data_IF_052887589289
#
_entry.id   IF_052887589289
#
_cell.length_a   1.000
_cell.length_b   1.000
_cell.length_c   1.000
_cell.angle_alpha   90.00
_cell.angle_beta   90.00
_cell.angle_gamma   90.00
#
_symmetry.space_group_name_H-M   'P 1'
#
loop_
_entity.id
_entity.type
_entity.pdbx_description
1 polymer ?
#
# COMPACT_ATOMS: atom_id res chain seq x y z
N UNK A 1 39.19 29.37 -49.11
CA UNK A 1 38.18 30.49 -48.28
C UNK A 1 36.96 29.70 -49.21
N UNK A 2 36.57 29.02 -48.22
CA UNK A 2 35.08 28.62 -48.22
C UNK A 2 34.88 27.70 -46.82
N UNK A 3 34.34 28.70 -45.70
CA UNK A 3 33.55 28.47 -44.31
C UNK A 3 32.40 27.76 -44.84
N UNK A 4 32.12 26.41 -44.32
CA UNK A 4 30.33 26.36 -44.67
C UNK A 4 29.95 26.14 -43.11
N UNK A 5 28.85 26.95 -42.93
CA UNK A 5 28.36 26.79 -41.23
C UNK A 5 28.11 25.36 -40.60
N UNK A 6 28.09 24.86 -39.61
CA UNK A 6 27.97 23.98 -38.78
C UNK A 6 26.52 24.06 -38.85
N UNK A 7 25.44 22.79 -39.03
CA UNK A 7 24.19 22.97 -38.61
C UNK A 7 24.08 22.45 -36.98
N UNK A 8 23.38 23.38 -35.54
CA UNK A 8 23.26 22.37 -34.86
C UNK A 8 21.94 21.49 -34.78
N UNK A 9 22.53 20.36 -34.40
CA UNK A 9 21.55 19.64 -33.96
C UNK A 9 20.33 19.48 -33.03
N UNK A 10 19.50 19.58 -33.81
CA UNK A 10 18.07 19.93 -32.99
C UNK A 10 17.66 17.96 -32.03
N UNK A 11 17.92 18.04 -31.08
CA UNK A 11 17.38 16.76 -30.35
C UNK A 11 16.23 16.98 -29.65
N UNK A 12 15.58 17.27 -30.46
CA UNK A 12 13.75 17.04 -30.09
C UNK A 12 13.76 15.99 -29.07
N UNK A 13 13.63 16.36 -27.79
CA UNK A 13 13.07 16.09 -26.26
C UNK A 13 11.97 14.95 -26.59
N UNK A 14 11.70 13.68 -26.37
CA UNK A 14 10.35 12.90 -26.68
C UNK A 14 9.93 13.34 -25.82
N UNK A 15 9.11 13.79 -25.38
CA UNK A 15 8.47 14.05 -23.61
C UNK A 15 7.10 12.69 -23.48
N UNK A 16 7.03 11.52 -23.40
CA UNK A 16 6.75 10.55 -23.00
C UNK A 16 7.13 9.05 -22.73
N UNK A 17 7.79 9.33 -21.72
CA UNK A 17 8.08 8.21 -20.66
C UNK A 17 7.58 9.05 -19.48
N UNK A 18 7.33 8.47 -18.18
CA UNK A 18 7.50 9.09 -16.68
C UNK A 18 8.52 8.30 -16.50
N UNK A 19 9.24 9.34 -16.09
CA UNK A 19 10.78 9.00 -15.69
C UNK A 19 10.29 8.09 -13.96
N UNK A 20 10.65 6.61 -13.87
CA UNK A 20 10.91 5.77 -12.87
C UNK A 20 12.07 6.46 -11.78
N UNK A 21 12.10 7.77 -11.76
CA UNK A 21 13.30 8.74 -11.35
C UNK A 21 12.71 8.78 -9.64
N UNK A 22 11.50 9.17 -9.47
CA UNK A 22 10.73 10.06 -8.45
C UNK A 22 9.79 8.89 -7.41
N UNK A 23 9.80 7.76 -8.05
CA UNK A 23 9.04 6.99 -6.89
C UNK A 23 9.41 6.27 -5.72
N UNK A 24 10.79 6.57 -5.53
CA UNK A 24 11.08 6.31 -4.45
C UNK A 24 11.26 6.68 -3.48
N UNK A 25 10.56 8.05 -3.26
CA UNK A 25 10.45 8.76 -2.20
C UNK A 25 9.28 8.78 -2.01
N UNK A 26 8.12 8.28 -2.75
CA UNK A 26 6.63 8.37 -2.59
C UNK A 26 6.17 7.32 -1.53
N UNK A 27 5.05 7.25 -0.77
CA UNK A 27 4.32 6.61 0.45
C UNK A 27 2.85 6.15 -0.56
N UNK A 28 2.66 4.12 -0.87
CA UNK A 28 1.85 4.01 -1.31
C UNK A 28 1.07 3.64 -0.48
N UNK A 29 -0.21 3.86 -0.07
CA UNK A 29 -1.36 3.16 0.90
C UNK A 29 -2.15 2.46 0.66
N UNK A 30 -2.51 1.35 0.79
CA UNK A 30 -3.91 0.82 -0.08
C UNK A 30 -4.50 1.00 1.21
N UNK A 31 -6.06 1.33 1.21
CA UNK A 31 -7.30 1.60 1.94
C UNK A 31 -8.61 0.79 1.60
N UNK A 32 -8.96 0.20 2.30
CA UNK A 32 -10.26 -0.58 2.28
C UNK A 32 -11.42 0.19 2.77
N UNK A 33 -11.37 0.83 3.56
CA UNK A 33 -12.37 1.60 4.55
C UNK A 33 -12.79 3.24 4.41
N UNK A 34 -12.62 3.60 5.36
CA UNK A 34 -13.35 4.82 6.31
C UNK A 34 -12.47 6.24 4.92
N UNK A 35 -10.94 5.49 4.81
CA UNK A 35 -10.50 5.86 4.27
C UNK A 35 -10.28 6.21 2.62
N UNK A 36 -11.27 5.97 1.94
CA UNK A 36 -11.53 5.53 0.56
C UNK A 36 -11.99 6.89 0.17
N UNK A 37 -12.03 7.38 -1.61
CA UNK A 37 -12.94 8.47 -1.10
C UNK A 37 -14.33 8.25 -1.48
N UNK A 38 -14.78 9.60 -0.85
CA UNK A 38 -16.16 9.42 -0.41
C UNK A 38 -16.69 9.17 1.20
N UNK A 39 -15.45 9.06 1.67
CA UNK A 39 -16.06 8.15 3.17
C UNK A 39 -15.27 9.22 4.19
N UNK A 40 -16.01 9.74 5.65
CA UNK A 40 -15.41 11.10 5.78
C UNK A 40 -14.04 11.34 6.45
N UNK A 41 -12.97 10.18 6.52
CA UNK A 41 -11.76 10.63 6.87
C UNK A 41 -10.69 10.70 5.61
N UNK A 42 -11.37 10.91 4.33
CA UNK A 42 -10.82 10.85 2.86
C UNK A 42 -10.43 12.33 2.63
N UNK A 43 -11.25 12.98 3.09
CA UNK A 43 -11.50 14.61 3.11
C UNK A 43 -10.20 15.62 3.93
N UNK A 44 -10.04 14.78 5.12
CA UNK A 44 -9.31 15.01 6.14
C UNK A 44 -7.82 14.36 5.95
N UNK A 45 -7.37 13.05 5.83
CA UNK A 45 -6.02 12.54 6.24
C UNK A 45 -5.72 12.15 4.53
N UNK A 46 -6.49 12.26 3.35
CA UNK A 46 -5.94 11.81 2.30
C UNK A 46 -6.37 13.33 0.93
N UNK A 47 -6.10 14.67 1.29
CA UNK A 47 -5.92 15.86 1.08
C UNK A 47 -4.46 15.78 0.79
N UNK A 48 -4.84 16.02 -0.62
CA UNK A 48 -3.24 16.18 -1.51
C UNK A 48 -2.27 15.15 -2.46
N UNK A 49 -3.76 13.92 -1.62
CA UNK A 49 -3.36 12.80 -2.98
C UNK A 49 -2.94 12.47 -3.98
N UNK A 50 -1.98 12.50 -4.87
CA UNK A 50 -1.50 12.84 -5.81
C UNK A 50 -1.86 11.01 -7.07
N UNK A 51 -2.30 10.20 -6.69
CA UNK A 51 -3.39 9.00 -7.18
C UNK A 51 -3.74 8.51 -6.57
N UNK A 52 -4.98 7.95 -7.17
CA UNK A 52 -5.76 7.30 -6.46
C UNK A 52 -6.24 6.11 -7.68
N UNK A 53 -5.61 4.45 -6.92
CA UNK A 53 -5.93 3.49 -8.22
C UNK A 53 -6.92 2.39 -7.40
N UNK A 54 -7.68 1.84 -8.08
CA UNK A 54 -8.28 0.60 -7.85
C UNK A 54 -7.22 -0.34 -7.60
N UNK A 55 -7.23 -0.96 -6.69
CA UNK A 55 -6.41 -2.04 -5.93
C UNK A 55 -6.94 -3.67 -5.48
N UNK A 56 -5.81 -4.63 -5.33
CA UNK A 56 -6.55 -5.32 -4.38
C UNK A 56 -5.16 -6.01 -3.55
N UNK A 57 -5.67 -6.56 -2.12
CA UNK A 57 -4.57 -7.44 -1.53
C UNK A 57 -5.59 -8.58 -1.69
N UNK A 58 -4.70 -10.09 -0.99
CA UNK A 58 -4.84 -10.85 -0.13
C UNK A 58 -4.74 -10.74 1.25
N UNK A 59 -6.43 -11.43 1.39
CA UNK A 59 -6.88 -11.13 2.86
C UNK A 59 -8.32 -11.39 2.89
N UNK A 60 -8.93 -11.45 4.25
CA UNK A 60 -9.71 -11.66 4.58
C UNK A 60 -10.65 -10.41 5.32
N UNK A 61 -12.08 -10.00 4.64
CA UNK A 61 -12.35 -8.45 4.85
C UNK A 61 -13.62 -8.85 6.29
N UNK A 62 -13.63 -8.11 7.86
CA UNK A 62 -14.53 -8.74 8.38
C UNK A 62 -15.24 -7.43 8.90
N UNK A 63 -16.38 -7.15 9.04
CA UNK A 63 -17.09 -5.84 10.03
C UNK A 63 -16.77 -5.71 11.09
N UNK A 64 -16.87 -4.92 12.22
CA UNK A 64 -16.71 -4.77 13.57
C UNK A 64 -18.33 -4.51 13.92
N UNK A 65 -18.73 -4.52 15.23
CA UNK A 65 -20.07 -4.18 15.75
C UNK A 65 -20.51 -2.73 15.24
N UNK A 66 -19.59 -1.88 14.82
CA UNK A 66 -19.71 -0.22 15.10
C UNK A 66 -19.88 -0.35 13.18
N UNK A 67 -19.93 -1.09 12.29
CA UNK A 67 -19.31 -1.03 11.10
C UNK A 67 -18.38 -0.42 10.27
N UNK A 68 -17.20 -0.47 10.75
CA UNK A 68 -16.01 -0.43 10.64
C UNK A 68 -15.56 -1.67 9.89
N UNK A 69 -14.95 -1.59 8.39
CA UNK A 69 -14.49 -2.63 8.52
C UNK A 69 -13.04 -3.17 9.07
N UNK A 70 -12.30 -4.28 8.74
CA UNK A 70 -11.11 -4.77 9.22
C UNK A 70 -10.64 -5.79 8.56
N UNK A 71 -9.42 -5.49 8.44
CA UNK A 71 -8.55 -6.57 7.25
C UNK A 71 -7.62 -7.09 8.11
N UNK A 72 -7.50 -8.59 7.46
CA UNK A 72 -6.94 -9.38 7.96
C UNK A 72 -5.87 -10.21 6.91
N UNK A 73 -4.41 -10.32 7.08
CA UNK A 73 -3.69 -10.96 5.62
C UNK A 73 -2.94 -12.05 6.25
N UNK A 74 -2.29 -12.93 5.14
CA UNK A 74 -1.55 -14.14 5.74
C UNK A 74 -0.39 -13.20 5.81
N UNK A 75 0.61 -13.94 7.23
CA UNK A 75 1.58 -13.84 7.89
C UNK A 75 2.66 -13.66 6.76
N UNK A 76 2.54 -14.72 6.07
CA UNK A 76 3.82 -15.07 4.80
C UNK A 76 3.60 -14.12 3.76
N UNK A 77 2.45 -13.39 3.79
CA UNK A 77 2.10 -12.10 2.80
C UNK A 77 3.22 -10.81 3.18
N UNK A 78 3.34 -10.95 4.91
CA UNK A 78 3.71 -9.68 5.10
C UNK A 78 5.39 -9.55 4.65
N UNK A 79 6.01 -8.41 4.18
CA UNK A 79 7.20 -8.29 3.47
C UNK A 79 8.12 -7.38 4.45
N UNK A 80 7.03 -6.36 5.63
CA UNK A 80 7.70 -5.49 6.61
C UNK A 80 6.56 -5.30 6.96
N UNK A 81 6.76 -4.88 8.34
CA UNK A 81 6.04 -4.01 9.84
C UNK A 81 6.29 -2.96 9.48
N UNK A 82 5.90 -2.26 9.60
CA UNK A 82 5.98 -0.49 9.41
C UNK A 82 6.48 0.21 11.17
N UNK A 83 7.26 1.00 10.55
CA UNK A 83 8.27 1.80 12.01
C UNK A 83 7.74 2.79 12.53
N UNK A 84 8.13 3.74 13.40
CA UNK A 84 7.94 5.24 13.70
C UNK A 84 9.14 6.20 12.56
N UNK A 85 9.18 5.35 12.13
CA UNK A 85 10.17 6.36 10.75
C UNK A 85 9.64 6.07 9.39
N UNK A 86 8.72 7.34 9.19
CA UNK A 86 8.56 7.12 7.96
C UNK A 86 8.98 6.96 6.56
N UNK A 87 10.20 7.88 6.55
CA UNK A 87 11.45 7.33 5.52
C UNK A 87 11.82 6.25 5.55
N UNK A 88 11.90 5.87 6.53
CA UNK A 88 12.88 4.27 7.19
C UNK A 88 11.61 3.55 6.22
N UNK A 89 10.24 3.64 6.55
CA UNK A 89 9.03 2.98 5.86
C UNK A 89 8.79 2.83 4.47
N UNK A 90 9.45 4.13 3.43
CA UNK A 90 9.37 4.48 2.25
C UNK A 90 10.71 3.67 1.80
N UNK A 91 11.78 3.55 2.77
CA UNK A 91 13.00 3.43 1.85
C UNK A 91 12.76 2.15 2.15
N UNK A 92 11.81 1.46 2.70
CA UNK A 92 11.45 0.03 3.00
C UNK A 92 11.05 -0.63 1.37
N UNK A 93 9.80 0.28 1.38
CA UNK A 93 9.00 0.05 0.45
C UNK A 93 9.87 0.33 -1.09
N UNK A 94 10.44 1.35 -1.25
CA UNK A 94 11.43 0.97 -2.67
C UNK A 94 11.92 -0.13 -2.65
N UNK A 95 12.82 -0.41 -1.44
CA UNK A 95 14.15 -1.76 -1.75
C UNK A 95 13.39 -2.66 -2.13
N UNK A 96 11.60 -2.99 -1.54
CA UNK A 96 10.79 -4.09 -2.25
C UNK A 96 10.36 -4.16 -3.95
N UNK A 97 9.77 -3.32 -4.43
CA UNK A 97 10.15 -2.59 -5.45
C UNK A 97 11.10 -3.27 -6.32
N UNK A 98 12.55 -2.78 -6.05
CA UNK A 98 13.42 -2.84 -6.71
C UNK A 98 14.25 -4.63 -7.15
N UNK A 99 13.63 -5.51 -5.81
CA UNK A 99 13.80 -6.61 -5.67
C UNK A 99 12.69 -7.31 -6.17
N UNK A 100 11.31 -6.82 -6.72
CA UNK A 100 10.08 -7.35 -7.40
C UNK A 100 10.52 -7.21 -9.32
N UNK A 101 11.48 -6.15 -8.75
CA UNK A 101 11.47 -5.87 -10.46
C UNK A 101 12.74 -7.06 -10.92
N UNK A 102 14.16 -7.62 -10.12
CA UNK A 102 15.04 -8.63 -10.70
C UNK A 102 14.67 -9.38 -9.41
N UNK A 103 13.75 -10.57 -9.84
CA UNK A 103 13.58 -11.90 -9.05
C UNK A 103 14.66 -12.74 -8.88
N UNK A 104 15.43 -12.70 -7.52
CA UNK A 104 16.41 -13.56 -7.03
C UNK A 104 15.06 -15.16 -6.95
N UNK A 105 15.84 -16.46 -7.32
CA UNK A 105 15.25 -17.69 -7.42
C UNK A 105 14.84 -18.19 -5.66
N UNK A 106 13.20 -17.69 -5.51
CA UNK A 106 12.99 -17.99 -3.79
C UNK A 106 13.12 -19.53 -3.84
N UNK A 107 13.20 -19.68 -2.38
CA UNK A 107 13.46 -20.96 -1.54
C UNK A 107 11.87 -21.07 -1.67
N UNK A 108 11.50 -22.79 -2.00
CA UNK A 108 9.95 -22.61 -1.88
C UNK A 108 9.32 -22.62 0.00
N UNK A 109 8.68 -21.77 -0.25
CA UNK A 109 7.80 -21.73 0.64
C UNK A 109 7.32 -22.14 0.51
N UNK A 110 6.79 -23.61 1.80
CA UNK A 110 5.62 -24.24 1.51
C UNK A 110 4.55 -23.37 2.20
N UNK A 111 3.47 -22.90 1.79
CA UNK A 111 2.29 -21.80 2.52
C UNK A 111 1.69 -23.04 3.77
N UNK A 112 1.93 -21.94 4.97
CA UNK A 112 1.45 -22.06 6.20
C UNK A 112 0.12 -22.42 5.87
N UNK A 113 -0.40 -22.91 6.23
CA UNK A 113 -1.99 -23.77 6.15
C UNK A 113 -2.28 -22.90 7.45
N UNK A 114 -2.92 -21.80 7.00
CA UNK A 114 -3.85 -20.71 7.85
C UNK A 114 -5.16 -21.54 8.28
N UNK A 115 -6.20 -21.55 9.63
CA UNK A 115 -6.63 -22.30 10.43
C UNK A 115 -8.14 -21.34 10.08
N UNK A 116 -8.46 -21.03 8.72
CA UNK A 116 -9.84 -20.44 8.65
C UNK A 116 -10.53 -20.43 7.52
N UNK A 117 -11.38 -20.05 6.94
CA UNK A 117 -11.96 -19.24 5.79
C UNK A 117 -11.07 -19.53 4.87
N UNK A 118 -10.52 -19.59 3.14
CA UNK A 118 -9.98 -19.38 2.66
C UNK A 118 -9.74 -17.69 2.18
N UNK A 119 -8.36 -17.54 2.19
CA UNK A 119 -7.80 -16.03 1.73
C UNK A 119 -8.29 -16.03 0.54
N UNK A 120 -8.57 -14.70 0.52
CA UNK A 120 -9.63 -14.21 -0.63
C UNK A 120 -9.07 -13.31 -1.02
N UNK A 121 -9.40 -12.26 -2.44
CA UNK A 121 -8.98 -10.78 -3.05
C UNK A 121 -9.90 -9.62 -1.88
N UNK A 122 -9.34 -8.67 -1.23
CA UNK A 122 -9.77 -7.46 -0.80
C UNK A 122 -9.88 -6.00 -1.95
N UNK A 123 -10.90 -5.97 -1.96
CA UNK A 123 -10.58 -4.61 -2.62
C UNK A 123 -10.68 -3.61 -2.41
N UNK A 124 -9.76 -2.38 -2.39
CA UNK A 124 -9.49 -0.98 -1.84
C UNK A 124 -9.23 0.17 -3.17
N UNK A 125 -8.58 0.83 -2.80
CA UNK A 125 -7.80 1.90 -3.30
C UNK A 125 -6.48 1.88 -2.54
N UNK A 126 -5.76 2.38 -3.88
CA UNK A 126 -4.43 2.54 -3.78
C UNK A 126 -4.26 4.10 -3.92
N UNK A 127 -3.97 4.65 -2.70
CA UNK A 127 -3.35 6.30 -2.55
C UNK A 127 -1.73 6.13 -2.49
N UNK A 128 -1.46 7.45 -3.80
CA UNK A 128 0.00 7.58 -3.74
C UNK A 128 0.42 9.18 -3.18
N UNK A 129 1.27 9.13 -2.08
CA UNK A 129 1.57 10.40 -1.68
C UNK A 129 3.03 10.92 -1.57
N UNK A 130 3.52 11.99 -1.80
CA UNK A 130 4.96 12.68 -1.59
C UNK A 130 5.06 13.54 -0.36
N UNK A 131 4.23 13.28 0.80
CA UNK A 131 4.26 14.26 2.38
C UNK A 131 4.74 13.02 3.31
N UNK A 132 5.31 11.63 2.77
CA UNK A 132 5.54 10.71 4.26
C UNK A 132 5.72 11.03 5.97
N UNK A 133 6.36 12.01 6.05
CA UNK A 133 6.27 12.62 7.10
C UNK A 133 5.38 13.11 7.68
N UNK A 134 4.38 13.50 7.09
CA UNK A 134 3.10 14.07 7.35
C UNK A 134 2.16 13.21 7.09
N UNK A 135 2.40 12.36 6.53
CA UNK A 135 0.83 11.67 6.61
C UNK A 135 0.79 9.98 6.94
N UNK A 136 2.18 9.55 7.58
CA UNK A 136 1.93 8.51 8.28
C UNK A 136 2.01 8.98 9.71
N UNK A 137 2.57 9.57 10.17
CA UNK A 137 1.87 10.36 11.50
C UNK A 137 0.28 10.80 12.02
N UNK A 138 -0.07 11.13 10.75
CA UNK A 138 -1.72 11.53 11.10
C UNK A 138 -2.32 10.32 11.03
N UNK A 139 -2.02 9.21 9.56
CA UNK A 139 -3.10 8.40 9.71
C UNK A 139 -2.15 7.31 11.17
N UNK A 140 -1.11 7.15 11.63
CA UNK A 140 -1.26 6.19 12.62
C UNK A 140 -1.78 6.61 13.64
N UNK A 141 -2.36 7.69 14.07
CA UNK A 141 -3.11 8.31 15.03
C UNK A 141 -3.89 8.19 14.89
N UNK A 142 -5.17 7.98 13.97
CA UNK A 142 -6.07 7.43 13.68
C UNK A 142 -6.27 6.20 13.73
N UNK A 143 -5.62 5.15 13.35
CA UNK A 143 -6.13 4.14 13.24
C UNK A 143 -4.78 3.31 14.57
N UNK A 144 -4.61 4.24 15.26
CA UNK A 144 -4.18 3.60 16.99
C UNK A 144 -3.11 2.52 16.62
N UNK A 145 -2.09 3.24 15.43
CA UNK A 145 -0.92 2.31 15.57
C UNK A 145 0.47 2.89 16.59
N UNK A 146 1.17 1.71 16.99
CA UNK A 146 1.69 2.66 17.89
C UNK A 146 3.11 1.22 18.41
N UNK A 147 3.71 1.28 17.04
CA UNK A 147 4.93 0.20 17.37
C UNK A 147 5.43 0.09 18.98
N UNK A 148 5.74 -1.05 19.21
CA UNK A 148 6.58 -1.28 20.86
C UNK A 148 5.03 -0.70 21.84
N UNK A 149 3.83 -0.63 21.64
CA UNK A 149 2.63 -0.82 22.42
C UNK A 149 1.61 -1.25 22.24
N UNK A 150 0.22 -1.25 22.49
CA UNK A 150 -0.48 -1.57 22.48
C UNK A 150 -1.28 -0.93 21.22
N UNK A 151 -1.85 -1.81 20.32
CA UNK A 151 -2.09 -1.67 18.79
C UNK A 151 -3.49 -1.92 18.48
N UNK A 152 -4.60 -1.13 18.22
CA UNK A 152 -5.88 -1.51 17.44
C UNK A 152 -5.71 -2.11 16.21
N UNK A 153 -4.19 -1.19 15.52
CA UNK A 153 -3.87 -1.73 13.85
C UNK A 153 -2.47 -1.82 13.97
N UNK A 154 -1.91 -2.64 12.99
CA UNK A 154 -0.87 -2.86 12.78
C UNK A 154 -0.69 -2.27 11.42
N UNK A 155 0.35 -1.25 11.04
CA UNK A 155 0.62 -0.95 9.90
C UNK A 155 2.01 -2.42 9.11
N UNK A 156 1.25 -2.93 7.93
CA UNK A 156 2.46 -4.01 7.32
C UNK A 156 2.30 -3.69 5.68
N UNK A 157 3.48 -4.25 5.24
CA UNK A 157 4.10 -4.01 4.03
C UNK A 157 3.42 -5.45 3.18
N UNK A 158 2.57 -5.59 2.41
CA UNK A 158 1.94 -6.40 1.61
C UNK A 158 2.68 -6.20 -0.15
N UNK A 159 1.76 -7.46 -0.74
CA UNK A 159 1.54 -6.93 -2.02
C UNK A 159 0.57 -6.73 -2.36
N UNK A 160 0.15 -5.61 -3.12
CA UNK A 160 -1.44 -5.11 -4.11
C UNK A 160 -0.76 -5.58 -5.46
N UNK A 161 -2.07 -5.99 -6.18
CA UNK A 161 -2.28 -5.56 -7.85
C UNK A 161 -3.40 -4.29 -7.95
N UNK A 162 -2.10 -3.51 -8.95
CA UNK A 162 -2.80 -2.34 -9.06
C UNK A 162 -3.10 -2.25 -10.49
N UNK A 163 -4.05 -1.80 -11.11
CA UNK A 163 -3.81 -1.66 -13.12
C UNK A 163 -2.94 -2.98 -13.63
N UNK A 164 -3.16 -3.84 -13.22
CA UNK A 164 -2.18 -4.83 -13.57
C UNK A 164 -0.69 -5.27 -13.49
N UNK A 165 -0.15 -4.65 -12.25
CA UNK A 165 1.29 -4.06 -12.10
C UNK A 165 0.67 -4.95 -10.62
N UNK A 166 1.73 -5.90 -10.35
CA UNK A 166 1.90 -6.10 -8.57
C UNK A 166 3.21 -5.05 -8.02
N UNK A 167 2.38 -4.43 -6.87
CA UNK A 167 2.91 -3.13 -6.26
C UNK A 167 3.08 -3.85 -4.37
N UNK A 168 4.65 -3.05 -3.77
CA UNK A 168 4.39 -3.11 -2.43
C UNK A 168 3.69 -2.01 -1.77
N UNK A 169 2.53 -1.96 -1.30
CA UNK A 169 1.58 -1.18 -0.45
C UNK A 169 1.64 -1.31 1.02
N UNK A 170 1.60 -0.23 1.74
CA UNK A 170 1.49 -0.28 3.25
C UNK A 170 -0.07 -0.17 3.22
N UNK A 171 -0.44 -1.15 4.45
CA UNK A 171 -1.72 -1.17 5.13
C UNK A 171 -1.93 -1.62 6.43
N UNK A 172 -3.06 -1.05 6.73
CA UNK A 172 -3.71 -1.34 8.07
C UNK A 172 -4.37 -2.57 8.18
N UNK A 173 -3.71 -3.81 9.29
CA UNK A 173 -4.75 -4.76 9.55
C UNK A 173 -4.95 -4.74 10.74
N UNK A 174 -5.94 -6.08 11.05
CA UNK A 174 -6.03 -6.19 12.70
C UNK A 174 -5.33 -8.18 12.71
N UNK A 175 -4.68 -7.87 14.47
CA UNK A 175 -4.31 -8.94 14.12
C UNK A 175 -5.36 -10.21 14.89
N UNK A 176 -4.85 -11.25 14.56
CA UNK A 176 -5.33 -12.78 14.32
C UNK A 176 -5.84 -12.75 15.72
N UNK A 177 -4.77 -12.76 17.02
CA UNK A 177 -4.68 -12.74 18.77
C UNK A 177 -6.29 -12.06 18.76
N UNK A 178 -6.94 -11.36 18.43
CA UNK A 178 -7.66 -10.41 18.76
C UNK A 178 -9.08 -11.18 18.77
N UNK A 179 -9.21 -12.27 20.26
CA UNK A 179 -10.11 -12.77 20.53
C UNK A 179 -12.43 -11.77 20.70
N UNK A 180 -12.38 -11.03 18.96
CA UNK A 180 -13.20 -10.30 18.77
C UNK A 180 -14.10 -10.83 17.97
N UNK A 181 -15.26 -10.81 18.19
CA UNK A 181 -16.25 -11.37 17.42
C UNK A 181 -16.36 -10.80 16.15
N UNK A 182 -15.83 -10.74 14.79
CA UNK A 182 -15.73 -10.00 13.19
C UNK A 182 -16.92 -10.48 12.97
N UNK A 183 -17.49 -10.20 12.47
CA UNK A 183 -18.75 -10.89 11.04
C UNK A 183 -17.76 -10.83 9.79
N UNK A 184 -17.94 -12.06 9.42
CA UNK A 184 -17.39 -11.83 8.09
C UNK A 184 -17.99 -11.10 7.17
N UNK A 185 -17.16 -9.95 5.91
CA UNK A 185 -18.39 -9.71 5.02
C UNK A 185 -18.20 -10.54 3.65
N UNK A 186 -19.38 -11.32 3.45
CA UNK A 186 -19.78 -11.78 2.30
C UNK A 186 -19.30 -11.43 1.14
N UNK A 187 -18.86 -9.99 0.74
CA UNK A 187 -18.39 -9.60 0.41
C UNK A 187 -16.90 -9.28 0.02
N UNK A 188 -15.96 -9.52 -0.87
CA UNK A 188 -14.75 -8.79 -0.87
C UNK A 188 -14.43 -7.30 -0.98
N UNK A 189 -15.35 -6.66 -0.42
CA UNK A 189 -15.84 -5.04 -0.72
C UNK A 189 -16.36 -4.49 -0.07
N UNK A 190 -16.09 -3.82 1.07
CA UNK A 190 -16.76 -2.68 1.85
C UNK A 190 -16.94 -1.53 1.27
N UNK A 191 -18.42 -1.27 0.79
CA UNK A 191 -19.02 -0.26 -0.09
C UNK A 191 -18.79 0.10 -0.97
N UNK A 192 -19.61 -0.33 -2.16
CA UNK A 192 -19.29 0.17 -3.53
C UNK A 192 -19.12 1.58 -4.09
#
# INVERSE_FOLDING_TARGET
MTDTPMNPMNQAMNPTEPSNANTSGMLRLFVYGTLKRGFWNHDRFCRGVLAVEDALVRGRLFETSSGIPVLQVPEEDILAVGTTDPLADVATQARVVARMSDPEPTPDRLPKKGTGAPWGPVYGELLTFDDPENRLPAIDRLEGFHPGGPCLYRRVLVSAQANGTELPVWLYVVEVTSNRRFKPLPSDKWHS
#
